data_IF_179532193702
#
_entry.id   IF_179532193702
#
_cell.length_a   1.000
_cell.length_b   1.000
_cell.length_c   1.000
_cell.angle_alpha   90.00
_cell.angle_beta   90.00
_cell.angle_gamma   90.00
#
_symmetry.space_group_name_H-M   'P 1'
#
loop_
_entity.id
_entity.type
_entity.pdbx_description
1 polymer ?
#
# COMPACT_ATOMS: atom_id res chain seq x y z
N UNK A 1 -5.65 -44.81 12.94
CA UNK A 1 -5.22 -44.05 11.34
C UNK A 1 -4.38 -45.46 10.66
N UNK A 2 -4.78 -45.06 9.50
CA UNK A 2 -4.57 -46.10 8.33
C UNK A 2 -3.17 -45.17 7.50
N UNK A 3 -1.77 -45.10 8.05
CA UNK A 3 -1.15 -43.94 7.05
C UNK A 3 -1.23 -45.38 6.01
N UNK A 4 -1.01 -45.00 4.80
CA UNK A 4 -0.56 -45.43 3.43
C UNK A 4 1.23 -44.90 3.18
N UNK A 5 2.06 -45.39 2.91
CA UNK A 5 2.22 -47.02 3.15
C UNK A 5 2.67 -46.86 4.67
N UNK A 6 2.84 -48.55 4.70
CA UNK A 6 3.08 -48.76 6.19
C UNK A 6 4.08 -47.86 7.38
N UNK A 7 4.09 -47.94 8.43
CA UNK A 7 5.11 -47.53 9.08
C UNK A 7 6.79 -48.21 8.39
N UNK A 8 7.01 -49.40 8.54
CA UNK A 8 7.94 -50.12 8.54
C UNK A 8 8.58 -50.13 7.40
N UNK A 9 7.65 -49.83 5.82
CA UNK A 9 8.55 -49.36 4.94
C UNK A 9 8.90 -48.19 5.14
N UNK A 10 8.15 -47.07 6.07
CA UNK A 10 9.25 -45.70 5.96
C UNK A 10 10.36 -45.50 6.79
N UNK A 11 10.45 -46.79 7.85
CA UNK A 11 11.75 -46.53 8.36
C UNK A 11 12.89 -46.58 8.05
N UNK A 12 13.51 -46.68 7.20
CA UNK A 12 14.84 -47.29 6.21
C UNK A 12 14.94 -45.17 5.64
N UNK A 13 14.31 -44.45 5.65
CA UNK A 13 13.76 -43.03 5.51
C UNK A 13 14.59 -42.25 6.39
N UNK A 14 14.53 -42.97 7.98
CA UNK A 14 14.73 -42.13 8.77
C UNK A 14 15.48 -42.67 10.04
N UNK A 15 16.42 -41.91 10.99
CA UNK A 15 17.35 -42.65 11.62
C UNK A 15 16.52 -43.41 12.94
N UNK A 16 15.22 -43.04 13.27
CA UNK A 16 14.47 -43.67 14.49
C UNK A 16 13.06 -43.28 13.70
N UNK A 17 12.05 -43.82 15.04
CA UNK A 17 10.97 -44.03 14.89
C UNK A 17 10.23 -42.53 15.02
N UNK A 18 10.83 -41.59 15.97
CA UNK A 18 10.61 -40.32 16.69
C UNK A 18 10.99 -39.02 15.65
N UNK A 19 12.26 -39.31 15.05
CA UNK A 19 12.56 -38.22 13.84
C UNK A 19 11.52 -39.13 12.54
N UNK A 20 11.46 -40.29 12.10
CA UNK A 20 10.66 -40.18 11.05
C UNK A 20 8.85 -39.49 11.48
N UNK A 21 8.28 -39.71 12.59
CA UNK A 21 7.39 -38.93 13.29
C UNK A 21 7.19 -37.55 13.15
N UNK A 22 8.09 -36.96 13.53
CA UNK A 22 8.31 -35.32 13.56
C UNK A 22 8.64 -35.20 12.04
N UNK A 23 8.87 -35.42 10.88
CA UNK A 23 9.41 -35.48 9.47
C UNK A 23 8.47 -35.16 9.24
N UNK A 24 7.20 -36.77 9.08
CA UNK A 24 5.75 -36.93 8.77
C UNK A 24 5.25 -35.25 9.35
N UNK A 25 5.20 -35.40 10.35
CA UNK A 25 4.35 -34.06 10.89
C UNK A 25 4.73 -32.37 10.24
N UNK A 26 6.10 -32.12 10.54
CA UNK A 26 6.69 -30.96 9.70
C UNK A 26 5.66 -31.02 8.20
N UNK A 27 6.03 -31.84 7.38
CA UNK A 27 5.60 -32.06 5.92
C UNK A 27 4.08 -32.07 6.21
N UNK A 28 2.96 -32.51 6.55
CA UNK A 28 1.76 -32.27 6.67
C UNK A 28 1.73 -31.19 7.09
N UNK A 29 2.62 -30.62 7.70
CA UNK A 29 2.07 -28.89 8.14
C UNK A 29 2.27 -27.97 7.02
N UNK A 30 3.62 -28.16 6.64
CA UNK A 30 3.74 -27.58 4.72
C UNK A 30 2.87 -28.00 3.70
N UNK A 31 2.38 -29.20 3.49
CA UNK A 31 1.15 -29.13 2.41
C UNK A 31 0.07 -28.24 2.76
N UNK A 32 -0.29 -28.14 4.53
CA UNK A 32 -1.61 -27.99 4.93
C UNK A 32 -1.86 -25.98 4.62
N UNK A 33 -0.38 -25.47 4.58
CA UNK A 33 0.26 -24.57 4.56
C UNK A 33 0.40 -24.00 3.28
N UNK A 34 -0.13 -25.35 1.92
CA UNK A 34 -0.14 -24.22 0.92
C UNK A 34 1.21 -24.70 0.26
N UNK A 35 1.98 -25.32 0.93
CA UNK A 35 3.40 -26.13 -0.14
C UNK A 35 3.17 -27.29 -1.20
N UNK A 36 3.76 -27.18 -2.34
CA UNK A 36 3.69 -27.63 -3.54
C UNK A 36 3.80 -29.29 -3.05
N UNK A 37 2.95 -29.77 -3.44
CA UNK A 37 3.21 -31.47 -3.32
C UNK A 37 4.62 -32.07 -4.37
N UNK A 38 5.36 -33.31 -4.40
CA UNK A 38 6.24 -33.33 -4.90
C UNK A 38 5.58 -34.65 -5.74
N UNK A 39 4.79 -35.48 -4.72
CA UNK A 39 4.13 -36.63 -5.28
C UNK A 39 2.53 -36.36 -6.01
N UNK A 40 2.49 -36.55 -6.90
CA UNK A 40 1.00 -36.70 -7.09
C UNK A 40 0.37 -38.02 -6.09
N UNK A 41 -0.41 -37.74 -5.53
CA UNK A 41 -1.35 -38.84 -5.22
C UNK A 41 -2.79 -38.73 -4.99
N UNK A 42 -3.82 -39.53 -5.43
CA UNK A 42 -5.37 -38.66 -5.13
C UNK A 42 -5.15 -39.21 -3.17
N UNK A 43 -4.47 -39.19 -2.57
CA UNK A 43 -4.91 -39.16 -1.30
C UNK A 43 -5.30 -37.96 -0.48
N UNK A 44 -6.73 -37.29 0.15
CA UNK A 44 -6.88 -36.39 0.30
C UNK A 44 -6.44 -35.96 1.75
N UNK A 45 -5.59 -36.93 2.25
CA UNK A 45 -5.22 -36.63 3.71
C UNK A 45 -3.55 -36.49 3.41
N UNK A 46 -3.22 -35.21 4.13
CA UNK A 46 -1.96 -34.29 4.03
C UNK A 46 -0.73 -35.29 4.53
N UNK A 47 -1.23 -36.02 5.63
CA UNK A 47 -0.24 -37.01 6.52
C UNK A 47 0.34 -37.74 5.86
N UNK A 48 -1.14 -38.71 4.54
CA UNK A 48 -0.56 -39.83 4.20
C UNK A 48 0.00 -39.39 2.76
N UNK A 49 -0.03 -38.19 2.21
CA UNK A 49 0.95 -37.62 1.11
C UNK A 49 2.16 -37.68 1.75
N UNK A 50 2.31 -36.98 2.89
CA UNK A 50 3.50 -36.90 3.50
C UNK A 50 4.52 -37.93 3.49
N UNK A 51 3.39 -39.25 3.67
CA UNK A 51 4.19 -40.60 3.84
C UNK A 51 4.70 -41.31 2.81
N UNK A 52 4.03 -40.94 1.78
CA UNK A 52 4.31 -40.98 0.45
C UNK A 52 5.53 -40.34 -0.29
N UNK A 53 5.52 -39.26 0.17
CA UNK A 53 6.32 -38.35 -0.21
C UNK A 53 7.90 -38.88 0.21
N UNK A 54 7.95 -39.38 1.73
CA UNK A 54 9.06 -39.70 2.33
C UNK A 54 9.24 -40.90 1.78
N UNK A 55 8.60 -41.59 1.29
CA UNK A 55 8.77 -43.28 1.18
C UNK A 55 9.39 -42.95 -0.43
N UNK A 56 8.91 -42.34 -1.17
CA UNK A 56 9.38 -41.53 -2.72
C UNK A 56 11.12 -41.44 -2.40
N UNK A 57 11.55 -40.91 -1.36
CA UNK A 57 12.68 -40.21 -0.72
C UNK A 57 12.76 -38.66 -1.39
N UNK A 58 11.72 -38.10 -1.93
CA UNK A 58 11.57 -36.70 -2.22
C UNK A 58 11.51 -35.88 -1.50
N UNK A 59 11.26 -36.17 -0.03
CA UNK A 59 11.66 -35.10 1.41
C UNK A 59 12.51 -36.32 2.67
N UNK A 60 13.27 -35.21 2.77
CA UNK A 60 14.41 -36.31 3.37
C UNK A 60 14.69 -35.08 4.64
N UNK A 61 15.27 -35.59 5.85
CA UNK A 61 15.71 -34.85 7.05
C UNK A 61 17.13 -34.16 6.69
N UNK A 62 17.92 -33.04 7.57
CA UNK A 62 18.87 -33.16 7.74
C UNK A 62 19.34 -32.59 8.72
N UNK A 63 20.28 -32.31 9.84
CA UNK A 63 20.31 -31.69 10.78
C UNK A 63 20.93 -30.57 10.62
N UNK A 64 21.37 -29.41 11.76
CA UNK A 64 21.68 -28.10 11.33
C UNK A 64 20.45 -27.03 11.02
N UNK A 65 21.14 -25.63 10.88
CA UNK A 65 20.17 -24.74 10.63
C UNK A 65 20.09 -24.70 9.17
N UNK A 66 19.27 -24.93 8.11
CA UNK A 66 19.04 -24.62 6.97
C UNK A 66 18.15 -23.71 6.98
N UNK A 67 18.65 -22.67 5.58
CA UNK A 67 17.35 -21.53 5.02
C UNK A 67 16.48 -22.68 4.29
N UNK A 68 15.72 -23.60 4.54
CA UNK A 68 14.88 -24.20 3.79
C UNK A 68 14.01 -23.15 2.78
N UNK A 69 13.62 -22.99 2.00
CA UNK A 69 13.00 -22.42 0.77
C UNK A 69 11.47 -23.72 0.70
N UNK A 70 10.04 -23.11 0.93
CA UNK A 70 8.97 -24.22 0.19
C UNK A 70 8.56 -24.09 -0.53
N UNK A 71 8.54 -24.42 -1.99
CA UNK A 71 8.11 -23.71 -2.68
C UNK A 71 6.05 -23.74 -2.81
N UNK A 72 5.63 -22.89 -2.94
CA UNK A 72 3.97 -22.85 -3.21
C UNK A 72 3.65 -23.66 -4.51
N UNK A 73 1.67 -23.62 -4.04
CA UNK A 73 1.60 -24.67 -5.03
C UNK A 73 1.47 -23.52 -5.85
N UNK A 74 0.83 -23.65 -7.26
CA UNK A 74 1.03 -22.52 -8.90
C UNK A 74 -0.48 -21.95 -8.45
N UNK A 75 -1.45 -23.32 -7.54
CA UNK A 75 -2.77 -22.64 -7.68
C UNK A 75 -3.04 -21.45 -6.42
N UNK A 76 -2.69 -21.77 -5.51
CA UNK A 76 -2.50 -20.64 -4.62
C UNK A 76 -1.64 -18.92 -5.10
N UNK A 77 -0.68 -19.21 -5.49
CA UNK A 77 0.41 -18.28 -6.38
C UNK A 77 -0.79 -17.44 -7.06
N UNK A 78 -1.47 -18.16 -8.03
CA UNK A 78 -2.98 -17.78 -8.68
C UNK A 78 -3.77 -17.09 -8.25
N UNK A 79 -4.33 -17.72 -6.96
CA UNK A 79 -5.16 -17.16 -6.39
C UNK A 79 -5.08 -15.61 -5.90
N UNK A 80 -3.98 -15.95 -4.96
CA UNK A 80 -3.09 -14.47 -4.48
C UNK A 80 -3.55 -13.10 -5.19
N UNK A 81 -2.73 -13.47 -6.69
CA UNK A 81 -2.38 -12.85 -7.78
C UNK A 81 -4.10 -12.33 -8.35
N UNK A 82 -4.90 -13.44 -8.19
CA UNK A 82 -6.80 -12.55 -8.64
C UNK A 82 -6.88 -12.02 -7.63
N UNK A 83 -7.48 -12.56 -6.35
CA UNK A 83 -7.59 -11.70 -5.27
C UNK A 83 -6.82 -10.04 -5.52
N UNK A 84 -5.83 -10.03 -5.26
CA UNK A 84 -4.83 -8.64 -5.50
C UNK A 84 -5.29 -8.05 -6.97
N UNK A 85 -6.18 -8.59 -7.82
CA UNK A 85 -6.19 -7.58 -9.07
C UNK A 85 -7.76 -7.22 -8.45
N UNK A 86 -8.48 -8.41 -8.23
CA UNK A 86 -9.73 -8.07 -7.66
C UNK A 86 -10.04 -6.88 -6.78
N UNK A 87 -9.42 -6.73 -6.12
CA UNK A 87 -9.12 -5.47 -5.02
C UNK A 87 -9.16 -4.34 -5.65
N UNK A 88 -7.57 -4.43 -6.45
CA UNK A 88 -7.28 -3.50 -7.27
C UNK A 88 -8.27 -2.60 -8.55
N UNK A 89 -9.24 -3.72 -8.91
CA UNK A 89 -9.81 -3.38 -9.99
C UNK A 89 -11.34 -2.64 -8.79
N UNK A 90 -11.37 -3.05 -7.91
CA UNK A 90 -12.36 -2.39 -6.94
C UNK A 90 -12.19 -1.17 -6.22
N UNK A 91 -11.18 -0.89 -5.99
CA UNK A 91 -9.86 0.28 -5.56
C UNK A 91 -10.34 1.52 -7.10
N UNK A 92 -10.13 1.40 -7.65
CA UNK A 92 -10.35 1.75 -8.93
C UNK A 92 -11.83 2.32 -9.39
N UNK A 93 -12.45 1.52 -9.04
CA UNK A 93 -13.86 1.61 -9.59
C UNK A 93 -15.00 2.25 -7.84
N UNK A 94 -14.10 2.11 -7.32
CA UNK A 94 -14.86 2.74 -5.98
C UNK A 94 -14.09 4.55 -6.20
N UNK A 95 -12.84 4.46 -6.50
CA UNK A 95 -12.72 6.17 -7.28
C UNK A 95 -12.76 6.41 -8.10
N UNK A 96 -12.76 5.86 -8.98
CA UNK A 96 -14.40 6.18 -10.26
C UNK A 96 -15.43 6.95 -9.90
N UNK A 97 -16.17 6.11 -8.88
CA UNK A 97 -17.53 6.02 -7.90
C UNK A 97 -17.38 7.30 -7.50
N UNK A 98 -16.56 7.60 -6.74
CA UNK A 98 -16.11 8.98 -5.77
C UNK A 98 -16.53 9.98 -6.78
N UNK A 99 -15.00 10.05 -7.80
CA UNK A 99 -14.95 10.44 -8.79
C UNK A 99 -16.11 11.66 -9.45
N UNK A 100 -17.40 10.10 -9.79
CA UNK A 100 -18.73 10.32 -10.61
C UNK A 100 -19.69 11.24 -9.58
N UNK A 101 -19.34 10.67 -8.59
CA UNK A 101 -20.23 11.38 -7.21
C UNK A 101 -20.21 12.70 -7.23
N UNK A 102 -18.72 13.14 -6.74
CA UNK A 102 -18.48 14.40 -7.03
C UNK A 102 -18.92 15.45 -8.15
N UNK A 103 -18.19 14.86 -9.18
CA UNK A 103 -18.90 15.42 -10.61
C UNK A 103 -20.59 15.56 -10.16
N UNK A 104 -21.25 14.47 -10.13
CA UNK A 104 -22.83 15.00 -10.42
C UNK A 104 -23.29 15.81 -9.26
N UNK A 105 -22.51 16.30 -8.19
CA UNK A 105 -22.15 17.43 -6.80
C UNK A 105 -21.88 18.66 -7.87
N UNK A 106 -21.01 18.65 -8.23
CA UNK A 106 -20.35 20.06 -9.47
C UNK A 106 -21.72 20.49 -10.34
N UNK A 107 -22.66 19.05 -11.11
CA UNK A 107 -23.25 19.35 -12.00
C UNK A 107 -24.60 20.00 -11.48
N UNK A 108 -25.23 19.86 -10.02
CA UNK A 108 -26.33 20.48 -9.48
C UNK A 108 -25.98 21.77 -8.85
N UNK A 109 -24.73 22.51 -8.40
CA UNK A 109 -23.78 23.46 -8.53
C UNK A 109 -23.83 24.10 -9.85
N UNK A 110 -23.96 23.64 -10.57
CA UNK A 110 -23.68 24.19 -11.84
C UNK A 110 -24.89 24.86 -12.62
N UNK A 111 -25.89 23.87 -12.41
CA UNK A 111 -27.26 24.56 -13.06
C UNK A 111 -27.86 25.07 -12.27
N UNK A 112 -27.75 25.68 -11.30
CA UNK A 112 -28.42 26.69 -10.62
C UNK A 112 -27.01 27.88 -10.59
N UNK A 113 -27.33 28.74 -11.59
CA UNK A 113 -26.28 29.94 -11.30
C UNK A 113 -26.65 31.28 -10.06
N UNK A 114 -25.91 30.62 -9.00
CA UNK A 114 -26.07 30.81 -7.92
C UNK A 114 -26.02 32.83 -7.76
N UNK A 115 -25.55 33.24 -8.83
CA UNK A 115 -25.66 34.17 -9.47
C UNK A 115 -26.99 35.14 -10.11
N UNK A 116 -27.61 34.32 -10.34
CA UNK A 116 -28.94 33.71 -10.93
C UNK A 116 -29.96 34.20 -9.92
N UNK A 117 -29.55 33.25 -9.25
CA UNK A 117 -31.15 33.33 -7.65
C UNK A 117 -30.87 34.29 -6.78
N UNK A 118 -29.70 34.80 -6.60
CA UNK A 118 -29.40 36.39 -6.14
C UNK A 118 -29.67 37.48 -6.86
N UNK A 119 -30.72 36.96 -7.85
CA UNK A 119 -31.01 38.69 -8.85
C UNK A 119 -29.61 39.18 -9.48
N UNK A 120 -28.47 38.64 -9.47
CA UNK A 120 -27.24 39.34 -10.08
C UNK A 120 -27.27 39.05 -11.77
N UNK A 121 -26.65 39.91 -12.15
CA UNK A 121 -26.56 39.85 -13.82
C UNK A 121 -25.69 39.37 -14.32
N UNK A 122 -25.32 39.35 -15.41
CA UNK A 122 -24.06 38.76 -15.90
C UNK A 122 -22.74 39.71 -15.29
N UNK A 123 -23.62 40.82 -16.31
CA UNK A 123 -23.24 42.23 -16.08
C UNK A 123 -22.76 42.82 -14.63
N UNK A 124 -23.01 42.20 -13.66
CA UNK A 124 -22.98 43.01 -12.33
C UNK A 124 -21.81 41.67 -11.95
N UNK A 125 -22.16 40.66 -11.88
CA UNK A 125 -21.05 39.70 -11.79
C UNK A 125 -19.44 39.96 -12.13
N UNK A 126 -19.24 40.07 -13.80
CA UNK A 126 -18.25 40.43 -14.06
C UNK A 126 -17.25 42.44 -12.93
N UNK A 127 -18.25 43.08 -12.90
CA UNK A 127 -17.91 44.40 -12.37
C UNK A 127 -17.57 43.86 -10.40
N UNK A 128 -18.43 42.70 -10.37
CA UNK A 128 -18.23 42.60 -9.07
C UNK A 128 -16.25 41.76 -9.07
N UNK A 129 -16.01 41.01 -9.76
CA UNK A 129 -15.28 40.43 -9.79
C UNK A 129 -13.95 41.07 -10.52
N UNK A 130 -14.14 42.04 -11.65
CA UNK A 130 -13.03 43.36 -11.85
C UNK A 130 -12.85 43.66 -10.43
N UNK A 131 -13.98 44.66 -9.41
CA UNK A 131 -13.68 44.98 -8.45
C UNK A 131 -12.98 44.61 -7.33
N UNK A 132 -13.43 43.24 -7.53
CA UNK A 132 -12.49 42.15 -5.88
C UNK A 132 -11.18 41.80 -6.77
N UNK A 133 -10.44 41.89 -7.84
CA UNK A 133 -9.22 41.48 -8.23
C UNK A 133 -8.32 43.05 -8.24
N UNK A 134 -8.83 44.48 -8.13
CA UNK A 134 -8.35 45.38 -7.99
C UNK A 134 -8.21 45.86 -6.47
N UNK A 135 -9.08 45.16 -5.72
CA UNK A 135 -8.86 45.23 -4.03
C UNK A 135 -8.15 44.34 -3.69
N UNK A 136 -7.93 42.78 -4.38
CA UNK A 136 -6.77 42.42 -3.68
C UNK A 136 -5.12 42.29 -4.58
N UNK A 137 -5.10 43.29 -5.88
CA UNK A 137 -4.01 43.52 -6.48
C UNK A 137 -3.57 44.98 -5.57
N UNK A 138 -4.64 45.77 -4.86
CA UNK A 138 -4.00 46.47 -4.25
C UNK A 138 -3.81 46.42 -2.31
N UNK A 139 -4.08 45.19 -2.29
CA UNK A 139 -3.54 44.84 -1.17
C UNK A 139 -2.11 44.35 -0.79
N UNK A 140 -2.09 43.28 -1.63
CA UNK A 140 -0.81 42.24 -2.49
C UNK A 140 0.49 43.72 -2.46
N UNK A 141 -0.01 45.14 -3.48
CA UNK A 141 0.84 46.15 -3.17
C UNK A 141 1.41 46.90 -2.28
N UNK A 142 0.24 46.76 -1.05
CA UNK A 142 0.21 47.32 -0.14
C UNK A 142 1.31 46.64 0.71
N UNK A 143 1.02 45.04 1.02
CA UNK A 143 2.01 43.91 1.59
C UNK A 143 3.13 44.09 1.10
N UNK A 144 3.38 44.44 -0.32
CA UNK A 144 5.16 44.34 -0.75
C UNK A 144 5.61 45.75 -0.57
N UNK A 145 4.53 46.69 -0.27
CA UNK A 145 4.84 47.98 0.38
C UNK A 145 5.54 48.25 1.52
N UNK A 146 4.73 47.34 2.43
CA UNK A 146 4.82 47.18 3.86
C UNK A 146 6.36 46.37 3.88
N UNK A 147 6.43 44.97 3.06
CA UNK A 147 7.51 44.48 3.46
C UNK A 147 9.11 45.51 3.22
N UNK A 148 8.87 46.32 1.77
CA UNK A 148 9.46 47.60 1.61
C UNK A 148 9.92 48.47 2.12
N UNK A 149 8.89 48.77 3.16
CA UNK A 149 9.13 49.35 4.76
C UNK A 149 9.53 48.77 5.57
N UNK A 150 9.47 47.68 5.68
CA UNK A 150 10.35 46.69 6.69
C UNK A 150 11.56 46.49 6.48
N UNK A 151 12.25 46.13 5.00
CA UNK A 151 13.41 46.26 5.00
C UNK A 151 14.76 47.76 4.47
N UNK A 152 13.86 47.95 4.79
CA UNK A 152 14.48 49.63 4.74
C UNK A 152 14.68 50.18 5.64
N UNK A 153 13.57 50.11 7.03
CA UNK A 153 14.13 50.06 8.31
C UNK A 153 15.07 49.30 8.65
N UNK A 154 15.14 47.59 8.30
CA UNK A 154 16.02 46.98 8.61
C UNK A 154 17.66 47.29 7.90
N UNK A 155 17.32 47.79 7.26
CA UNK A 155 19.04 48.74 6.14
C UNK A 155 19.21 49.96 7.30
N UNK A 156 18.82 50.82 7.65
CA UNK A 156 18.60 52.03 8.26
C UNK A 156 19.06 51.64 10.10
N UNK A 157 18.74 50.28 10.19
CA UNK A 157 19.04 50.27 11.78
C UNK A 157 20.53 49.45 11.44
N UNK A 158 20.76 48.68 10.21
CA UNK A 158 22.05 47.90 9.89
C UNK A 158 23.54 48.94 9.69
N UNK A 159 22.60 50.45 8.82
CA UNK A 159 23.53 51.28 8.90
C UNK A 159 24.08 51.92 9.97
N UNK A 160 22.95 52.25 11.26
CA UNK A 160 23.30 53.11 12.38
C UNK A 160 23.70 52.04 13.37
N UNK A 161 23.78 50.72 13.13
CA UNK A 161 25.12 50.00 13.81
C UNK A 161 26.08 50.06 13.46
N UNK A 162 26.56 49.57 11.96
CA UNK A 162 27.95 50.12 11.57
C UNK A 162 28.61 51.58 11.90
N UNK A 163 27.93 52.68 12.16
CA UNK A 163 28.34 54.18 12.50
C UNK A 163 28.53 54.02 13.85
N UNK A 164 27.80 53.20 14.39
CA UNK A 164 28.07 53.25 15.88
C UNK A 164 29.76 52.46 16.36
N UNK A 165 29.67 51.15 15.66
CA UNK A 165 31.34 50.40 15.33
C UNK A 165 32.76 51.57 15.08
N UNK A 166 32.24 52.04 13.79
CA UNK A 166 33.18 52.85 13.79
C UNK A 166 34.16 54.33 14.24
N UNK A 167 33.04 54.49 15.88
CA UNK A 167 33.70 55.69 16.69
C UNK A 167 34.91 54.85 17.61
N UNK A 168 34.45 53.55 17.57
CA UNK A 168 35.50 52.27 18.92
C UNK A 168 36.42 51.91 18.07
N UNK A 169 37.14 52.76 16.97
CA UNK A 169 38.69 52.53 17.16
C UNK A 169 39.85 53.55 17.37
#
# INVERSE_FOLDING_TARGET
MLTYPSIESLLPRAENRYVLAMLTARRARQLTSGARPTVDSGTPNNVSLASEEIAAGTVVYRYGKWDVVVPEHPLIIAAREAAEREARAKEEEERLEEQSRLMRQADRYSDEDVFSQAGITAEDASLIAERLIAQLEAEERKAAAEEETEKSAEESEAETAEETELIEE
#
